data_IF_684598285617
#
_entry.id   IF_684598285617
#
_cell.length_a   1.000
_cell.length_b   1.000
_cell.length_c   1.000
_cell.angle_alpha   90.00
_cell.angle_beta   90.00
_cell.angle_gamma   90.00
#
_symmetry.space_group_name_H-M   'P 1'
#
loop_
_entity.id
_entity.type
_entity.pdbx_description
1 polymer ?
#
# COMPACT_ATOMS: atom_id res chain seq x y z
N UNK A 1 -12.14 -6.00 -2.75
CA UNK A 1 -12.91 -6.35 -1.45
C UNK A 1 -13.02 -7.45 -0.76
N UNK A 2 -14.21 -8.42 -1.74
CA UNK A 2 -14.26 -9.60 -1.43
C UNK A 2 -13.34 -10.59 -1.30
N UNK A 3 -12.24 -10.77 -1.78
CA UNK A 3 -11.07 -11.94 -2.43
C UNK A 3 -9.93 -11.98 -0.72
N UNK A 4 -9.86 -10.66 -0.19
CA UNK A 4 -8.57 -10.56 0.48
C UNK A 4 -8.96 -11.50 1.98
N UNK A 5 -10.55 -11.19 1.91
CA UNK A 5 -11.17 -11.93 3.31
C UNK A 5 -11.44 -13.54 3.54
N UNK A 6 -10.78 -13.71 2.38
CA UNK A 6 -11.66 -15.39 2.00
C UNK A 6 -10.03 -15.90 2.57
N UNK A 7 -8.94 -15.64 3.13
CA UNK A 7 -8.23 -16.54 3.61
C UNK A 7 -8.41 -16.47 5.49
N UNK A 8 -8.96 -15.26 6.20
CA UNK A 8 -9.14 -14.88 7.43
C UNK A 8 -7.59 -14.49 7.75
N UNK A 9 -7.02 -13.82 6.75
CA UNK A 9 -5.97 -13.01 6.86
C UNK A 9 -6.33 -11.51 7.15
N UNK A 10 -5.79 -10.55 8.51
CA UNK A 10 -6.10 -9.04 8.42
C UNK A 10 -5.31 -8.68 7.70
N UNK A 11 -5.61 -7.58 6.73
CA UNK A 11 -4.72 -6.45 6.08
C UNK A 11 -4.23 -5.94 6.67
N UNK A 12 -2.71 -5.50 6.49
CA UNK A 12 -2.04 -4.77 6.91
C UNK A 12 -2.09 -3.29 6.18
N UNK A 13 -2.12 -1.99 6.91
CA UNK A 13 -1.92 -0.64 6.41
C UNK A 13 -1.11 0.06 7.11
N UNK A 14 0.15 1.10 6.33
CA UNK A 14 0.73 1.77 6.77
C UNK A 14 0.24 3.09 7.16
N UNK A 15 0.51 3.88 8.76
CA UNK A 15 0.02 4.45 8.85
C UNK A 15 -0.03 5.84 8.48
N UNK A 16 0.56 6.52 7.71
CA UNK A 16 0.58 7.18 6.42
C UNK A 16 -0.74 7.22 6.21
N UNK A 17 -1.21 6.06 5.25
CA UNK A 17 -2.76 5.80 4.96
C UNK A 17 -3.71 6.31 5.70
N UNK A 18 -3.58 6.10 6.65
CA UNK A 18 -4.56 6.46 7.74
C UNK A 18 -4.86 8.01 7.26
N UNK A 19 -3.97 8.72 7.70
CA UNK A 19 -3.88 10.20 7.63
C UNK A 19 -4.15 10.63 6.01
N UNK A 20 -4.11 10.38 4.92
CA UNK A 20 -4.50 10.51 3.91
C UNK A 20 -5.83 10.45 3.38
N UNK A 21 -6.01 8.86 3.94
CA UNK A 21 -7.77 8.73 4.08
C UNK A 21 -8.52 9.83 5.14
N UNK A 22 -7.84 10.26 6.10
CA UNK A 22 -8.97 11.45 6.60
C UNK A 22 -8.84 12.62 6.00
N UNK A 23 -7.27 13.02 5.55
CA UNK A 23 -7.67 14.36 4.00
C UNK A 23 -8.72 13.89 2.92
N UNK A 24 -9.26 12.95 2.36
CA UNK A 24 -9.34 12.88 1.48
C UNK A 24 -11.56 12.63 1.49
N UNK A 25 -11.30 12.74 2.75
CA UNK A 25 -13.23 12.48 3.32
C UNK A 25 -13.83 11.54 3.26
N UNK A 26 -13.17 10.53 2.42
CA UNK A 26 -14.13 8.95 1.88
C UNK A 26 -14.56 7.85 2.74
N UNK A 27 -15.78 8.21 3.79
CA UNK A 27 -16.41 7.71 4.36
C UNK A 27 -16.11 5.90 3.77
N UNK A 28 -16.34 5.23 3.05
CA UNK A 28 -16.13 3.75 2.74
C UNK A 28 -14.54 3.47 2.79
N UNK A 29 -13.62 3.83 2.27
CA UNK A 29 -11.52 3.89 2.85
C UNK A 29 -12.22 3.99 4.26
N UNK A 30 -12.69 4.35 5.55
CA UNK A 30 -12.93 4.41 6.66
C UNK A 30 -13.10 3.26 6.84
N UNK A 31 -14.39 2.88 6.49
CA UNK A 31 -14.97 1.43 6.96
C UNK A 31 -13.63 0.27 6.69
N UNK A 32 -12.94 0.47 5.52
CA UNK A 32 -12.15 -1.04 5.06
C UNK A 32 -10.53 -0.41 5.75
N UNK A 33 -10.42 0.51 6.32
CA UNK A 33 -9.07 0.66 7.22
C UNK A 33 -9.66 0.11 8.31
N UNK A 34 -10.88 0.27 9.49
CA UNK A 34 -11.80 -0.14 10.56
C UNK A 34 -10.96 -1.79 10.55
N UNK A 35 -10.48 -2.38 9.33
CA UNK A 35 -10.79 -3.87 9.32
C UNK A 35 -9.16 -3.85 9.29
N UNK A 36 -8.20 -2.96 8.63
CA UNK A 36 -6.77 -3.28 9.00
C UNK A 36 -6.30 -2.94 10.08
N UNK A 37 -5.23 -4.19 10.08
CA UNK A 37 -3.85 -4.30 11.62
C UNK A 37 -3.11 -2.40 10.66
N UNK A 38 -3.05 -1.46 11.59
CA UNK A 38 -2.26 -0.44 11.33
C UNK A 38 -0.52 -0.58 11.54
N UNK A 39 0.53 -0.73 10.61
CA UNK A 39 1.88 -0.60 10.76
C UNK A 39 1.93 0.81 10.86
N UNK A 40 3.25 0.86 11.85
CA UNK A 40 3.96 1.79 12.62
C UNK A 40 4.92 2.10 11.13
N UNK A 41 5.26 3.26 11.24
CA UNK A 41 6.07 3.70 10.34
C UNK A 41 7.42 4.09 10.91
N UNK A 42 8.68 3.36 10.97
CA UNK A 42 9.79 3.61 11.29
C UNK A 42 10.94 3.78 9.89
N UNK A 43 12.20 4.56 10.60
CA UNK A 43 12.91 5.47 9.47
C UNK A 43 13.50 4.23 8.66
N UNK A 44 13.85 3.15 8.92
CA UNK A 44 13.98 2.32 7.98
C UNK A 44 13.28 2.08 6.47
N UNK A 45 12.06 1.32 6.68
CA UNK A 45 10.41 1.86 6.02
C UNK A 45 10.63 3.01 5.34
N UNK A 46 10.76 4.28 6.17
CA UNK A 46 10.93 5.51 5.04
C UNK A 46 12.19 5.42 4.11
N UNK A 47 13.53 5.34 4.30
CA UNK A 47 14.00 5.50 3.75
C UNK A 47 14.38 4.55 2.52
N UNK A 48 13.55 3.13 2.95
CA UNK A 48 12.89 2.25 1.74
C UNK A 48 12.29 3.23 0.38
N UNK A 49 11.64 3.76 0.72
CA UNK A 49 10.63 4.05 0.23
C UNK A 49 11.08 5.71 -0.47
N UNK A 50 11.54 6.15 0.09
CA UNK A 50 12.18 7.79 -0.28
C UNK A 50 13.69 6.87 -1.56
N UNK A 51 14.12 5.66 -1.47
CA UNK A 51 15.25 5.54 -2.37
C UNK A 51 14.34 5.11 -3.91
N UNK A 52 13.24 4.36 -3.22
CA UNK A 52 12.33 3.67 -4.60
C UNK A 52 12.08 5.26 -5.17
N UNK A 53 11.24 6.07 -4.88
CA UNK A 53 10.71 7.26 -5.08
C UNK A 53 11.68 7.42 -6.25
N UNK A 54 12.93 8.12 -5.42
CA UNK A 54 14.15 8.98 -6.43
C UNK A 54 14.38 7.75 -7.61
N UNK A 55 14.67 6.56 -7.48
CA UNK A 55 14.93 5.90 -8.45
C UNK A 55 14.01 5.59 -9.42
N UNK A 56 13.02 5.55 -9.33
CA UNK A 56 11.79 5.96 -10.13
C UNK A 56 10.76 7.00 -10.54
N UNK A 57 11.35 8.27 -9.94
CA UNK A 57 11.65 9.45 -10.51
C UNK A 57 9.46 10.20 -10.09
N UNK A 58 8.95 9.52 -9.50
CA UNK A 58 7.92 9.34 -9.02
C UNK A 58 7.35 10.46 -7.88
N UNK A 59 6.68 11.10 -7.40
CA UNK A 59 6.20 12.25 -6.01
C UNK A 59 5.10 11.63 -5.07
N UNK A 60 4.60 10.65 -5.36
CA UNK A 60 3.62 9.95 -4.22
C UNK A 60 4.00 9.08 -3.21
N UNK A 61 4.87 9.46 -2.36
CA UNK A 61 5.56 9.10 -1.20
C UNK A 61 4.64 7.93 -0.43
N UNK A 62 3.40 8.44 -0.30
CA UNK A 62 2.39 7.45 0.33
C UNK A 62 2.28 5.98 -0.38
N UNK A 63 2.26 6.00 -1.86
CA UNK A 63 2.50 4.82 -2.90
C UNK A 63 3.54 3.69 -2.88
N UNK A 64 4.51 4.97 -2.38
CA UNK A 64 6.02 4.42 -2.28
C UNK A 64 5.78 4.05 -1.25
N UNK A 65 5.55 4.10 0.58
CA UNK A 65 5.45 3.71 1.42
C UNK A 65 4.36 2.43 1.46
N UNK A 66 3.29 2.90 0.93
CA UNK A 66 2.58 0.82 0.83
C UNK A 66 3.27 0.14 -0.08
N UNK A 67 4.30 0.27 -1.11
CA UNK A 67 4.90 -0.67 -2.05
C UNK A 67 6.48 -1.16 -1.18
N UNK A 68 6.59 -0.09 -0.20
CA UNK A 68 7.70 -0.63 0.68
C UNK A 68 7.38 -1.69 1.65
N UNK A 69 6.86 -1.66 2.41
CA UNK A 69 6.00 -1.96 3.55
C UNK A 69 5.55 -3.37 3.36
N UNK A 70 4.52 -3.84 1.78
CA UNK A 70 4.31 -4.68 1.46
C UNK A 70 5.30 -5.56 0.60
N UNK A 71 6.32 -5.45 -0.16
CA UNK A 71 7.92 -5.72 -0.30
C UNK A 71 8.40 -6.44 0.81
N UNK A 72 8.46 -5.60 2.12
CA UNK A 72 9.24 -6.30 3.33
C UNK A 72 8.58 -7.32 4.03
N UNK A 73 7.13 -7.27 3.90
CA UNK A 73 6.27 -8.68 4.41
C UNK A 73 5.92 -9.93 3.29
N UNK A 74 6.66 -9.75 2.51
CA UNK A 74 6.06 -10.69 1.16
C UNK A 74 4.39 -10.37 0.47
N UNK A 75 3.60 -9.27 0.72
CA UNK A 75 2.19 -9.32 0.60
C UNK A 75 2.11 -8.60 -0.55
N UNK A 76 0.37 -9.02 -0.69
CA UNK A 76 -0.13 -8.85 -1.52
C UNK A 76 -0.76 -7.63 -1.94
N UNK A 77 -0.46 -6.81 -2.45
CA UNK A 77 -1.09 -5.37 -2.37
C UNK A 77 -2.56 -5.39 -3.20
N UNK A 78 -3.42 -4.44 -2.59
CA UNK A 78 -5.00 -4.63 -3.58
C UNK A 78 -5.02 -3.25 -3.75
N UNK A 79 -5.29 -2.93 -4.77
CA UNK A 79 -5.86 -1.04 -5.08
C UNK A 79 -6.76 -1.57 -6.32
N UNK A 80 -7.81 -0.44 -6.22
CA UNK A 80 -8.94 -0.30 -7.46
C UNK A 80 -7.62 1.25 -8.55
N UNK A 81 -6.68 1.45 -8.26
CA UNK A 81 -5.49 1.99 -9.27
C UNK A 81 -4.56 1.44 -8.87
N UNK A 82 -3.87 0.83 -10.03
CA UNK A 82 -2.79 -0.05 -9.64
C UNK A 82 -1.53 0.74 -11.14
N UNK A 83 -2.14 1.82 -11.57
CA UNK A 83 -1.11 3.09 -12.42
C UNK A 83 0.02 3.27 -12.12
N UNK A 84 -0.09 3.55 -11.18
CA UNK A 84 1.55 4.48 -10.30
C UNK A 84 2.12 2.87 -10.03
N UNK A 85 1.47 2.26 -8.79
CA UNK A 85 2.00 1.14 -8.22
C UNK A 85 2.90 -0.06 -9.24
N UNK A 86 1.80 -0.09 -10.23
CA UNK A 86 2.88 -1.51 -11.38
C UNK A 86 4.56 -0.63 -11.39
N UNK A 87 4.83 1.02 -11.44
CA UNK A 87 6.40 1.20 -11.57
C UNK A 87 7.10 0.75 -10.26
N UNK A 88 6.30 0.77 -9.02
CA UNK A 88 6.91 -0.02 -7.76
C UNK A 88 6.74 -1.59 -7.44
N UNK A 89 6.23 -2.46 -8.24
CA UNK A 89 6.55 -3.72 -8.04
C UNK A 89 7.47 -4.44 -9.38
N UNK A 90 8.19 -3.13 -10.06
CA UNK A 90 9.26 -3.58 -10.98
C UNK A 90 10.02 -3.31 -9.98
N UNK A 91 10.51 -2.41 -9.02
CA UNK A 91 11.62 -2.14 -8.30
C UNK A 91 11.57 -2.79 -7.28
N UNK A 92 10.54 -3.60 -6.01
CA UNK A 92 10.40 -4.19 -5.28
C UNK A 92 10.67 -5.73 -5.65
N UNK A 93 11.71 -6.71 -5.01
CA UNK A 93 11.24 -8.20 -5.28
C UNK A 93 9.97 -8.40 -4.74
N UNK A 94 10.01 -9.38 -5.03
CA UNK A 94 8.24 -10.61 -4.26
C UNK A 94 7.24 -9.68 -3.84
N UNK A 95 6.66 -8.88 -4.78
CA UNK A 95 5.40 -7.94 -4.24
C UNK A 95 4.42 -8.44 -5.24
N UNK A 96 3.29 -8.37 -5.12
CA UNK A 96 2.19 -8.60 -6.06
C UNK A 96 1.18 -7.49 -6.05
N UNK A 97 0.99 -6.99 -7.49
CA UNK A 97 -0.21 -5.88 -7.23
C UNK A 97 -0.95 -6.63 -7.94
N UNK A 98 -2.23 -6.53 -7.04
CA UNK A 98 -3.94 -7.02 -7.74
C UNK A 98 -4.96 -5.38 -7.95
N UNK A 99 -4.93 -5.45 -9.47
CA UNK A 99 -5.68 -4.46 -9.69
C UNK A 99 -7.72 -4.84 -9.82
N UNK A 100 -8.02 -4.28 -8.36
CA UNK A 100 -9.43 -4.47 -8.22
C UNK A 100 -10.78 -4.46 -8.99
N UNK A 101 -9.90 -3.36 -9.79
CA UNK A 101 -11.24 -2.53 -11.34
C UNK A 101 -10.99 -3.60 -12.27
N UNK A 102 -9.90 -4.45 -12.40
CA UNK A 102 -10.17 -5.50 -13.96
C UNK A 102 -10.60 -7.10 -13.23
N UNK A 103 -10.91 -7.17 -12.19
CA UNK A 103 -11.01 -8.55 -11.49
C UNK A 103 -12.35 -9.28 -11.07
#
# INVERSE_FOLDING_TARGET
>A
HKRATERGDIPTVPAIVVAETWRGGRSRLREVLAACEVEHMDERLARIAGEALGSLRLDNAIDAVVMASAAQRGDVVLTSDAGDLMRFAGYFRDIRVIDLARS
#
